data_IF_661219195761
#
_entry.id   IF_661219195761
#
_cell.length_a   1.000
_cell.length_b   1.000
_cell.length_c   1.000
_cell.angle_alpha   90.00
_cell.angle_beta   90.00
_cell.angle_gamma   90.00
#
_symmetry.space_group_name_H-M   'P 1'
#
loop_
_entity.id
_entity.type
_entity.pdbx_description
1 polymer ?
#
# COMPACT_ATOMS: atom_id res chain seq x y z
N UNK A 1 -31.28 -3.77 -9.08
CA UNK A 1 -30.51 -4.76 -9.94
C UNK A 1 -29.02 -4.15 -10.39
N UNK A 2 -29.22 -2.91 -10.96
CA UNK A 2 -28.11 -2.05 -11.66
C UNK A 2 -26.92 -1.58 -10.44
N UNK A 3 -27.98 -1.61 -9.40
CA UNK A 3 -27.07 -0.65 -7.98
C UNK A 3 -26.49 -1.43 -7.32
N UNK A 4 -26.95 -3.37 -7.13
CA UNK A 4 -25.81 -4.24 -6.46
C UNK A 4 -24.98 -4.46 -7.06
N UNK A 5 -24.83 -4.43 -8.64
CA UNK A 5 -23.89 -4.82 -9.62
C UNK A 5 -22.71 -3.65 -9.86
N UNK A 6 -22.98 -2.10 -8.95
CA UNK A 6 -22.69 -0.99 -9.17
C UNK A 6 -21.76 -1.36 -7.83
N UNK A 7 -22.31 -1.58 -6.87
CA UNK A 7 -21.86 -2.12 -5.50
C UNK A 7 -20.92 -2.99 -5.22
N UNK A 8 -20.96 -4.20 -6.43
CA UNK A 8 -20.15 -5.50 -6.64
C UNK A 8 -19.18 -5.23 -7.26
N UNK A 9 -18.98 -3.59 -8.08
CA UNK A 9 -17.45 -3.56 -8.87
C UNK A 9 -16.64 -2.27 -7.98
N UNK A 10 -17.20 -2.34 -6.23
CA UNK A 10 -16.36 -1.90 -5.40
C UNK A 10 -16.39 -2.34 -4.17
N UNK A 11 -16.20 -3.96 -4.00
CA UNK A 11 -16.18 -4.51 -3.00
C UNK A 11 -14.90 -5.31 -3.00
N UNK A 12 -13.86 -5.31 -1.82
CA UNK A 12 -13.16 -6.11 -1.22
C UNK A 12 -11.56 -6.02 -2.82
N UNK A 13 -10.91 -5.08 -2.49
CA UNK A 13 -9.79 -5.32 -1.70
C UNK A 13 -9.64 -6.22 -0.45
N UNK A 14 -10.25 -7.03 -0.31
CA UNK A 14 -9.70 -8.30 0.61
C UNK A 14 -8.19 -8.43 0.58
N UNK A 15 -7.41 -8.48 1.36
CA UNK A 15 -5.63 -8.68 1.51
C UNK A 15 -5.56 -10.56 0.64
N UNK A 16 -5.81 -10.49 -0.02
CA UNK A 16 -5.48 -11.64 -1.11
C UNK A 16 -3.84 -11.84 -1.18
N UNK A 17 -3.51 -12.83 -0.64
CA UNK A 17 -2.10 -13.20 -1.46
C UNK A 17 -2.21 -13.33 -3.00
N UNK A 18 -2.25 -12.35 -3.52
CA UNK A 18 -2.30 -12.00 -5.02
C UNK A 18 -1.24 -13.30 -5.99
N UNK A 19 -1.46 -14.85 -5.56
CA UNK A 19 -1.15 -15.49 -6.39
C UNK A 19 -1.78 -15.31 -7.79
N UNK A 20 -1.42 -15.10 -8.34
CA UNK A 20 -1.66 -14.56 -9.86
C UNK A 20 -1.02 -14.88 -11.03
N UNK A 21 -0.30 -16.29 -11.03
CA UNK A 21 -1.10 -16.69 -12.48
C UNK A 21 -0.04 -16.19 -13.72
N UNK A 22 1.44 -16.10 -13.23
CA UNK A 22 2.29 -16.07 -14.32
C UNK A 22 3.07 -17.16 -13.74
N UNK A 23 2.70 -18.69 -14.26
CA UNK A 23 3.42 -19.94 -14.74
C UNK A 23 4.25 -20.35 -12.93
N UNK A 24 3.52 -21.10 -12.26
CA UNK A 24 3.79 -21.66 -10.83
C UNK A 24 4.69 -21.05 -10.23
N UNK A 25 5.25 -19.62 -10.05
CA UNK A 25 6.54 -19.33 -9.57
C UNK A 25 5.68 -18.46 -8.62
N UNK A 26 6.44 -18.64 -7.21
CA UNK A 26 6.14 -18.35 -5.74
C UNK A 26 5.79 -16.86 -5.64
N UNK A 27 4.80 -16.13 -5.45
CA UNK A 27 4.53 -14.69 -5.24
C UNK A 27 5.62 -14.43 -4.31
N UNK A 28 6.67 -13.28 -4.72
CA UNK A 28 7.12 -12.71 -4.31
C UNK A 28 7.09 -10.89 -3.79
N UNK A 29 6.60 -10.54 -2.38
CA UNK A 29 6.47 -9.58 -2.17
C UNK A 29 7.60 -8.48 -2.41
N UNK A 30 7.14 -7.34 -2.54
CA UNK A 30 8.11 -6.20 -2.48
C UNK A 30 8.91 -5.55 -0.93
N UNK A 31 9.84 -5.28 -1.36
CA UNK A 31 10.85 -5.02 -0.28
C UNK A 31 10.55 -4.20 0.58
N UNK A 32 10.16 -4.07 1.72
CA UNK A 32 9.86 -2.87 2.81
C UNK A 32 9.93 -1.63 2.79
N UNK A 33 9.31 -0.51 2.62
CA UNK A 33 9.87 0.51 2.43
C UNK A 33 9.77 1.24 3.94
N UNK A 34 10.37 2.27 4.42
CA UNK A 34 10.84 3.01 5.50
C UNK A 34 9.58 3.17 6.59
N UNK A 35 8.39 3.39 5.69
CA UNK A 35 7.16 3.57 6.47
C UNK A 35 6.63 2.75 6.33
N UNK A 36 6.93 1.47 6.19
CA UNK A 36 6.22 0.19 6.00
C UNK A 36 7.11 -0.84 7.13
N UNK A 37 7.98 -0.21 7.44
CA UNK A 37 8.59 -0.56 8.54
C UNK A 37 8.62 0.00 9.81
N UNK A 38 8.55 0.96 9.93
CA UNK A 38 7.51 1.64 10.72
C UNK A 38 5.95 1.16 11.64
N UNK A 39 5.29 0.85 10.47
CA UNK A 39 3.65 0.40 10.61
C UNK A 39 4.22 -0.99 10.95
N UNK A 40 4.78 -1.20 10.34
CA UNK A 40 5.01 -3.35 11.08
C UNK A 40 5.22 -2.99 12.67
N UNK A 41 6.00 -2.09 13.18
CA UNK A 41 6.17 -1.83 14.68
C UNK A 41 4.85 -1.57 14.93
N UNK A 42 4.81 -0.29 14.94
CA UNK A 42 3.60 0.37 15.53
C UNK A 42 2.27 -0.05 15.32
N UNK A 43 2.03 -0.74 14.55
CA UNK A 43 0.76 -1.25 13.99
C UNK A 43 0.02 -1.92 15.04
N UNK A 44 0.66 -3.11 15.90
CA UNK A 44 0.05 -3.95 17.37
C UNK A 44 -0.06 -2.90 18.38
N UNK A 45 0.34 -1.98 18.79
CA UNK A 45 0.61 -0.74 19.56
C UNK A 45 -0.70 0.01 19.41
N UNK A 46 -0.69 0.43 18.02
CA UNK A 46 -1.65 1.55 17.56
C UNK A 46 -3.42 0.36 18.32
N UNK A 47 -2.91 -0.38 17.12
CA UNK A 47 -4.36 -1.56 16.99
C UNK A 47 -4.79 -1.70 18.87
N UNK A 48 -3.98 -2.11 19.75
CA UNK A 48 -4.13 -2.14 21.08
C UNK A 48 -4.89 -1.12 21.23
N UNK A 49 -4.64 0.33 21.09
CA UNK A 49 -5.09 1.53 21.76
C UNK A 49 -6.46 1.83 21.30
N UNK A 50 -6.83 1.45 20.18
CA UNK A 50 -7.66 2.00 19.93
C UNK A 50 -8.81 0.83 19.39
N UNK A 51 -10.07 1.30 20.22
CA UNK A 51 -10.96 0.92 20.43
C UNK A 51 -11.80 0.04 18.93
N UNK A 52 -11.85 1.13 18.15
CA UNK A 52 -12.18 0.72 16.75
C UNK A 52 -11.49 0.41 16.02
N UNK A 53 -12.49 -1.11 15.29
CA UNK A 53 -11.09 -1.69 14.50
C UNK A 53 -10.86 -1.35 12.75
N UNK A 54 -11.52 -0.13 12.52
CA UNK A 54 -11.18 0.70 11.32
C UNK A 54 -10.01 1.09 10.81
N UNK A 55 -9.62 0.04 9.72
CA UNK A 55 -8.24 -0.01 9.23
C UNK A 55 -7.99 1.48 8.71
N UNK A 56 -9.02 2.02 8.03
CA UNK A 56 -8.65 3.68 7.69
C UNK A 56 -8.43 4.62 8.69
N UNK A 57 -9.14 4.32 10.12
CA UNK A 57 -8.60 5.64 10.78
C UNK A 57 -7.34 5.07 11.40
N UNK A 58 -6.51 3.95 11.59
CA UNK A 58 -5.71 3.69 12.12
C UNK A 58 -4.43 3.82 11.12
N UNK A 59 -4.28 3.59 9.99
CA UNK A 59 -3.68 4.16 8.51
C UNK A 59 -3.52 6.00 9.11
N UNK A 60 -4.27 6.31 8.99
CA UNK A 60 -4.54 7.44 8.88
C UNK A 60 -3.22 8.25 10.45
N UNK A 61 -3.59 7.37 11.10
CA UNK A 61 -2.94 7.75 12.42
C UNK A 61 -1.30 7.53 12.75
N UNK A 62 -1.21 6.45 11.88
CA UNK A 62 0.05 5.83 11.46
C UNK A 62 0.46 6.87 10.30
N UNK A 63 -0.17 7.06 9.48
CA UNK A 63 0.44 8.72 8.82
C UNK A 63 1.02 9.91 9.25
N UNK A 64 0.15 10.11 10.33
CA UNK A 64 0.05 11.51 11.02
C UNK A 64 1.57 11.43 12.05
N UNK A 65 1.36 10.16 12.32
CA UNK A 65 2.70 9.63 13.74
C UNK A 65 4.08 9.67 13.02
N UNK A 66 3.86 9.29 11.87
CA UNK A 66 5.17 8.69 10.72
C UNK A 66 6.09 10.39 10.50
N UNK A 67 4.96 10.95 10.25
CA UNK A 67 5.26 12.86 9.81
C UNK A 67 5.98 13.35 11.08
N UNK A 68 4.99 12.90 12.24
CA UNK A 68 5.58 13.82 13.34
C UNK A 68 7.11 12.85 13.97
N UNK A 69 7.70 12.13 13.83
CA UNK A 69 8.92 11.36 14.19
C UNK A 69 9.60 12.14 14.06
N UNK A 70 11.17 12.46 14.65
CA UNK A 70 12.65 12.87 14.33
C UNK A 70 12.79 12.71 12.90
N UNK A 71 13.35 13.64 12.44
CA UNK A 71 14.50 13.09 11.06
C UNK A 71 15.40 12.42 11.60
N UNK A 72 15.81 11.73 12.49
CA UNK A 72 16.75 10.97 13.20
C UNK A 72 16.16 9.56 13.20
N UNK A 73 15.35 9.08 14.21
CA UNK A 73 14.68 8.10 13.71
C UNK A 73 13.85 7.83 12.53
N UNK A 74 13.50 9.09 11.83
CA UNK A 74 12.74 8.76 10.38
C UNK A 74 14.33 7.97 9.09
N UNK A 75 15.27 8.30 9.79
CA UNK A 75 16.34 8.40 9.21
C UNK A 75 17.08 6.84 9.11
N UNK A 76 16.81 6.21 10.58
CA UNK A 76 17.04 4.94 10.60
C UNK A 76 15.90 3.70 9.82
N UNK A 77 14.67 4.21 9.83
CA UNK A 77 13.94 3.63 8.79
C UNK A 77 14.20 3.46 7.32
N UNK A 78 14.64 4.68 7.15
CA UNK A 78 15.58 4.78 5.50
C UNK A 78 16.75 3.39 4.99
N UNK A 79 17.40 4.21 6.10
CA UNK A 79 18.47 3.21 5.98
C UNK A 79 18.29 1.59 6.02
N UNK A 80 17.24 1.10 6.39
CA UNK A 80 16.91 -0.54 7.11
C UNK A 80 15.98 -0.19 6.06
N UNK A 81 15.57 0.47 5.23
CA UNK A 81 14.45 0.38 3.72
C UNK A 81 15.35 0.17 2.52
N UNK A 82 16.63 0.44 2.68
CA UNK A 82 17.58 0.47 1.61
C UNK A 82 18.26 -1.10 1.75
N UNK A 83 18.65 -1.35 2.50
CA UNK A 83 19.19 -2.31 3.11
C UNK A 83 18.04 -3.59 2.67
N UNK A 84 16.82 -3.43 3.06
CA UNK A 84 16.32 -4.46 2.68
C UNK A 84 15.91 -4.65 1.34
N UNK A 85 15.73 -3.59 0.53
CA UNK A 85 16.10 -3.20 -0.76
C UNK A 85 16.92 -3.95 -1.34
N UNK A 86 18.38 -3.98 -0.90
CA UNK A 86 19.57 -4.42 -1.52
C UNK A 86 19.65 -6.17 -1.43
N UNK A 87 19.00 -6.32 -0.07
CA UNK A 87 18.74 -7.87 -0.06
C UNK A 87 18.05 -8.50 -0.57
N UNK A 88 16.67 -7.75 -1.05
CA UNK A 88 15.86 -8.09 -2.10
C UNK A 88 16.60 -8.42 -3.34
N UNK A 89 16.97 -7.53 -4.00
CA UNK A 89 17.75 -7.89 -4.84
C UNK A 89 18.89 -8.63 -5.32
N UNK A 90 19.80 -8.71 -4.36
CA UNK A 90 20.73 -10.36 -4.15
C UNK A 90 19.85 -11.60 -3.95
N UNK A 91 18.84 -11.78 -3.48
CA UNK A 91 18.00 -12.61 -3.09
C UNK A 91 17.05 -13.07 -4.42
N UNK A 92 16.63 -11.90 -4.99
CA UNK A 92 16.16 -12.38 -6.38
C UNK A 92 16.40 -11.17 -7.54
N UNK A 93 17.55 -11.59 -7.76
CA UNK A 93 17.93 -11.12 -9.37
C UNK A 93 17.07 -10.97 -10.37
N UNK A 94 15.98 -12.29 -10.41
CA UNK A 94 15.13 -12.19 -11.66
C UNK A 94 13.68 -10.83 -11.46
N UNK A 95 13.62 -10.70 -9.97
CA UNK A 95 12.56 -10.26 -9.54
C UNK A 95 12.19 -8.58 -10.36
N UNK A 96 11.12 -8.45 -10.99
CA UNK A 96 10.86 -7.23 -11.51
C UNK A 96 9.27 -6.73 -10.68
N UNK A 97 9.15 -5.11 -10.33
CA UNK A 97 8.03 -5.01 -10.34
C UNK A 97 6.94 -5.02 -10.80
N UNK A 98 6.89 -4.96 -12.63
CA UNK A 98 5.92 -5.00 -13.73
C UNK A 98 5.47 -6.34 -13.27
N UNK A 99 6.69 -7.48 -13.40
CA UNK A 99 6.04 -8.87 -13.44
C UNK A 99 5.47 -9.56 -12.75
N UNK A 100 5.61 -8.88 -10.79
CA UNK A 100 4.89 -9.39 -10.32
C UNK A 100 3.59 -8.54 -9.96
N UNK A 101 3.56 -7.39 -10.03
CA UNK A 101 2.91 -6.58 -9.61
C UNK A 101 2.55 -5.28 -10.98
N UNK A 102 1.33 -6.41 -12.10
CA UNK A 102 0.59 -6.39 -13.17
C UNK A 102 -0.32 -5.15 -12.40
N UNK A 103 0.21 -3.83 -12.70
CA UNK A 103 -1.23 -2.74 -11.61
C UNK A 103 -2.45 -2.42 -12.83
N UNK A 104 -3.19 -3.27 -12.27
CA UNK A 104 -4.83 -2.76 -12.88
C UNK A 104 -4.50 -1.29 -13.29
N UNK A 105 -4.85 -1.08 -14.50
CA UNK A 105 -4.88 0.05 -14.84
C UNK A 105 -5.27 1.42 -14.30
N UNK A 106 -4.78 1.95 -13.72
CA UNK A 106 -4.93 3.13 -13.46
C UNK A 106 -5.63 3.97 -13.84
N UNK A 107 -7.13 3.73 -14.13
CA UNK A 107 -8.09 4.66 -15.03
C UNK A 107 -8.03 6.10 -14.26
N UNK A 108 -7.13 6.51 -14.93
CA UNK A 108 -6.94 8.50 -14.57
C UNK A 108 -8.31 8.99 -15.09
N UNK A 109 -9.36 9.00 -14.74
CA UNK A 109 -10.64 9.60 -14.86
C UNK A 109 -10.15 10.57 -15.01
N UNK A 110 -9.85 11.94 -16.09
CA UNK A 110 -9.80 12.79 -16.58
C UNK A 110 -11.41 13.44 -15.77
N UNK A 111 -11.26 14.19 -14.56
CA UNK A 111 -12.72 15.08 -14.38
C UNK A 111 -12.45 16.20 -15.63
N UNK A 112 -13.60 16.12 -16.44
CA UNK A 112 -13.63 17.63 -17.04
C UNK A 112 -13.92 18.71 -16.38
N UNK A 113 -13.75 19.82 -16.59
CA UNK A 113 -14.26 21.11 -15.78
C UNK A 113 -15.77 21.25 -16.18
N UNK A 114 -16.75 20.98 -15.75
CA UNK A 114 -18.19 21.31 -15.89
C UNK A 114 -18.22 23.69 -16.39
N UNK A 115 -17.61 23.20 -17.57
CA UNK A 115 -18.35 24.39 -18.02
C UNK A 115 -19.72 24.34 -17.74
N UNK A 116 -19.97 25.41 -16.71
CA UNK A 116 -21.75 26.09 -16.69
C UNK A 116 -21.11 27.72 -15.36
N UNK A 117 -20.89 28.17 -16.37
CA UNK A 117 -21.04 30.18 -16.09
C UNK A 117 -21.23 31.32 -17.24
N UNK A 118 -22.49 31.69 -17.45
CA UNK A 118 -23.26 32.48 -17.73
C UNK A 118 -23.83 31.65 -19.49
N UNK A 119 -25.87 31.73 -19.79
CA UNK A 119 -25.98 32.78 -19.40
C UNK A 119 -27.51 32.78 -19.62
#
# INVERSE_FOLDING_TARGET
LLFELYLSRFRKRKGVNNQQATKNLPYIKKPLNAFMLYKKEQWPLITAQQETRKSNVINMLLGQKWKALPKEEQTRYYIEAETQKLLHSLNHPDWTCRDNYVCAPLVFRFIKPTENLES
#
